data_IF_445932024613
#
_entry.id   IF_445932024613
#
_cell.length_a   1.000
_cell.length_b   1.000
_cell.length_c   1.000
_cell.angle_alpha   90.00
_cell.angle_beta   90.00
_cell.angle_gamma   90.00
#
_symmetry.space_group_name_H-M   'P 1'
#
loop_
_entity.id
_entity.type
_entity.pdbx_description
1 polymer ?
#
# COMPACT_ATOMS: atom_id res chain seq x y z
N UNK A 1 15.95 4.02 44.04
CA UNK A 1 14.51 4.07 43.75
C UNK A 1 14.10 3.33 42.27
N UNK A 2 13.32 2.17 42.34
CA UNK A 2 13.20 1.59 41.26
C UNK A 2 12.12 2.63 40.25
N UNK A 3 12.03 2.93 39.73
CA UNK A 3 10.89 3.24 38.70
C UNK A 3 9.97 2.21 38.34
N UNK A 4 8.87 1.85 38.70
CA UNK A 4 7.95 1.47 38.49
C UNK A 4 7.87 1.66 37.13
N UNK A 5 7.12 0.76 35.65
CA UNK A 5 7.35 1.33 34.46
C UNK A 5 5.60 1.31 34.59
N UNK A 6 4.61 2.09 34.62
CA UNK A 6 3.16 2.44 34.84
C UNK A 6 2.97 2.06 33.10
N UNK A 7 1.87 0.91 32.72
CA UNK A 7 1.58 0.76 31.55
C UNK A 7 0.23 0.55 31.62
N UNK A 8 -0.81 0.76 30.28
CA UNK A 8 -2.22 0.34 30.43
C UNK A 8 -3.17 -1.13 31.45
N UNK A 9 -1.85 -1.98 31.25
CA UNK A 9 -2.17 -3.57 32.45
C UNK A 9 -1.98 -3.36 33.96
N UNK A 10 -1.74 -2.14 34.31
CA UNK A 10 -1.15 -2.00 35.29
C UNK A 10 -2.54 -1.80 36.63
N UNK A 11 -2.40 -2.92 38.15
CA UNK A 11 -3.57 -2.73 39.17
C UNK A 11 -3.55 -1.90 38.94
N UNK A 12 -4.51 -0.58 39.02
CA UNK A 12 -4.54 0.13 39.27
C UNK A 12 -5.19 0.30 41.09
N UNK A 13 -5.34 -0.77 41.58
CA UNK A 13 -5.90 -1.20 42.95
C UNK A 13 -4.88 -0.78 44.33
N UNK A 14 -3.62 -0.97 43.60
CA UNK A 14 -2.22 -1.08 44.44
C UNK A 14 -1.54 0.17 43.88
N UNK A 15 -2.30 1.26 43.21
CA UNK A 15 -1.48 2.70 42.85
C UNK A 15 -1.80 3.70 43.49
N UNK A 16 -0.73 4.42 44.28
CA UNK A 16 -1.02 5.64 44.65
C UNK A 16 -1.11 6.55 44.30
N UNK A 17 -1.82 7.54 44.43
CA UNK A 17 -2.62 8.81 43.90
C UNK A 17 -1.81 9.48 42.80
N UNK A 18 -0.77 9.59 43.21
CA UNK A 18 0.54 10.24 41.80
C UNK A 18 0.68 9.26 40.79
N UNK A 19 0.96 7.88 41.02
CA UNK A 19 1.06 6.99 39.75
C UNK A 19 -0.47 7.03 39.05
N UNK A 20 -1.49 6.70 40.09
CA UNK A 20 -3.06 6.96 39.26
C UNK A 20 -3.25 8.41 38.24
N UNK A 21 -2.46 9.47 38.58
CA UNK A 21 -2.59 10.10 37.54
C UNK A 21 -1.66 10.00 36.37
N UNK A 22 -0.55 9.91 36.49
CA UNK A 22 0.56 9.49 35.37
C UNK A 22 0.10 8.32 34.84
N UNK A 23 -0.67 7.00 35.56
CA UNK A 23 -1.67 5.86 34.21
C UNK A 23 -2.53 6.65 33.67
N UNK A 24 -3.43 7.60 34.32
CA UNK A 24 -4.23 8.45 33.42
C UNK A 24 -3.94 9.12 32.47
N UNK A 25 -2.64 10.37 32.73
CA UNK A 25 -2.05 10.91 31.57
C UNK A 25 -1.59 10.05 30.08
N UNK A 26 -0.93 8.57 30.70
CA UNK A 26 -0.19 7.59 29.52
C UNK A 26 -1.76 7.38 28.96
N UNK A 27 -2.90 6.84 29.58
CA UNK A 27 -4.01 6.40 28.88
C UNK A 27 -4.06 7.45 27.29
N UNK A 28 -4.38 8.52 28.03
CA UNK A 28 -5.21 9.69 27.31
C UNK A 28 -4.12 10.06 26.31
N UNK A 29 -3.02 9.72 26.27
CA UNK A 29 -2.15 9.87 24.58
C UNK A 29 -2.43 8.56 24.20
N UNK A 30 -2.40 7.55 24.51
CA UNK A 30 -2.47 6.40 23.90
C UNK A 30 -3.87 6.43 22.93
N UNK A 31 -5.28 7.03 23.57
CA UNK A 31 -6.13 6.96 22.86
C UNK A 31 -5.90 8.07 21.72
N UNK A 32 -4.72 9.11 22.11
CA UNK A 32 -4.73 10.06 20.95
C UNK A 32 -3.96 9.53 19.63
N UNK A 33 -2.76 8.74 20.11
CA UNK A 33 -2.41 8.08 19.45
C UNK A 33 -3.64 6.94 18.61
N UNK A 34 -3.72 6.29 18.82
CA UNK A 34 -5.03 5.50 18.27
C UNK A 34 -5.77 6.54 17.55
N UNK A 35 -6.85 7.31 17.86
CA UNK A 35 -7.54 8.30 16.90
C UNK A 35 -6.71 9.21 15.85
N UNK A 36 -5.20 9.55 16.10
CA UNK A 36 -4.13 9.76 15.14
C UNK A 36 -4.17 8.88 14.09
N UNK A 37 -4.33 7.42 14.06
CA UNK A 37 -3.98 6.10 13.14
C UNK A 37 -4.97 6.12 12.55
N UNK A 38 -6.30 5.99 13.59
CA UNK A 38 -7.67 6.21 12.88
C UNK A 38 -7.51 6.87 11.71
N UNK A 39 -7.77 8.47 12.11
CA UNK A 39 -8.01 9.60 11.28
C UNK A 39 -6.88 9.41 9.85
N UNK A 40 -5.56 8.80 9.91
CA UNK A 40 -4.65 8.30 9.10
C UNK A 40 -5.00 7.22 7.79
N UNK A 41 -6.03 6.17 8.59
CA UNK A 41 -6.21 5.10 7.97
C UNK A 41 -7.74 5.73 7.07
N UNK A 42 -8.43 6.41 7.74
CA UNK A 42 -9.63 6.91 7.26
C UNK A 42 -9.29 7.37 5.84
N UNK A 43 -8.11 8.05 5.87
CA UNK A 43 -7.81 9.26 4.84
C UNK A 43 -7.44 8.29 3.45
N UNK A 44 -6.90 7.04 4.13
CA UNK A 44 -5.85 6.12 2.95
C UNK A 44 -6.85 6.18 1.19
N UNK A 45 -8.01 5.81 1.35
CA UNK A 45 -8.93 5.76 0.23
C UNK A 45 -8.88 7.05 -0.92
N UNK A 46 -9.01 8.01 -0.19
CA UNK A 46 -8.57 9.54 -0.72
C UNK A 46 -7.46 9.49 -1.08
N UNK A 47 -6.36 9.34 -0.57
CA UNK A 47 -5.19 9.54 -1.10
C UNK A 47 -4.41 8.35 -2.57
N UNK A 48 -4.94 7.49 -2.05
CA UNK A 48 -5.00 6.19 -3.12
C UNK A 48 -5.52 7.02 -4.31
N UNK A 49 -6.81 7.42 -4.44
CA UNK A 49 -7.27 7.54 -5.37
C UNK A 49 -6.58 8.65 -6.07
N UNK A 50 -6.23 10.05 -5.53
CA UNK A 50 -5.14 10.99 -5.61
C UNK A 50 -3.87 10.67 -6.51
N UNK A 51 -3.35 9.80 -5.78
CA UNK A 51 -2.05 8.91 -6.28
C UNK A 51 -2.44 8.40 -7.54
N UNK A 52 -3.18 7.88 -7.80
CA UNK A 52 -3.30 6.79 -9.12
C UNK A 52 -3.76 7.98 -10.60
N UNK A 53 -4.88 9.11 -9.93
CA UNK A 53 -4.73 10.25 -10.72
C UNK A 53 -3.87 11.38 -10.69
N UNK A 54 -2.65 11.39 -10.36
CA UNK A 54 -1.32 12.18 -10.65
C UNK A 54 -0.61 11.01 -11.79
N UNK A 55 -0.48 9.60 -11.08
CA UNK A 55 0.66 9.06 -12.21
C UNK A 55 -0.11 8.54 -13.30
N UNK A 56 -1.52 8.76 -13.56
CA UNK A 56 -2.26 8.31 -14.95
C UNK A 56 -1.69 9.71 -15.48
N UNK A 57 -1.92 10.95 -15.48
CA UNK A 57 -2.19 12.37 -15.69
C UNK A 57 -0.74 12.21 -15.92
N UNK A 58 0.62 12.25 -14.98
CA UNK A 58 2.42 12.68 -15.54
C UNK A 58 2.08 11.55 -15.97
N UNK A 59 1.65 10.36 -16.97
CA UNK A 59 2.02 9.90 -17.94
C UNK A 59 1.81 9.74 -19.18
N UNK A 60 0.78 11.03 -19.15
CA UNK A 60 -0.23 11.57 -20.28
C UNK A 60 0.53 12.41 -20.79
N UNK A 61 1.33 12.96 -19.96
CA UNK A 61 1.93 14.09 -20.61
C UNK A 61 3.42 14.08 -20.97
N UNK A 62 4.16 12.83 -19.71
CA UNK A 62 5.15 12.35 -20.29
C UNK A 62 5.55 11.19 -21.08
N UNK A 63 4.09 10.41 -21.62
CA UNK A 63 4.72 9.07 -22.31
C UNK A 63 5.27 8.05 -21.68
N UNK A 64 5.29 7.95 -20.50
CA UNK A 64 6.01 7.22 -19.39
C UNK A 64 5.80 6.01 -19.24
N UNK A 65 4.35 5.71 -20.10
CA UNK A 65 3.18 4.63 -19.52
C UNK A 65 3.93 3.13 -19.64
N UNK A 66 4.44 2.33 -18.76
CA UNK A 66 5.02 1.27 -18.78
C UNK A 66 4.46 0.27 -20.18
N UNK A 67 5.49 -0.56 -20.85
CA UNK A 67 4.76 -1.33 -21.64
C UNK A 67 4.47 -2.66 -20.87
N UNK A 68 3.78 -3.25 -21.63
CA UNK A 68 3.04 -4.57 -20.82
C UNK A 68 3.98 -5.32 -20.48
N UNK A 69 4.62 -6.09 -19.32
CA UNK A 69 5.55 -7.33 -19.37
C UNK A 69 6.64 -6.88 -19.77
N UNK A 70 7.15 -5.46 -19.41
CA UNK A 70 8.15 -5.17 -19.25
C UNK A 70 9.17 -5.43 -18.06
N UNK A 71 10.54 -5.72 -17.92
CA UNK A 71 10.81 -5.96 -16.77
C UNK A 71 11.03 -4.64 -15.76
N UNK A 72 10.26 -4.79 -14.12
CA UNK A 72 10.49 -4.13 -13.32
C UNK A 72 11.53 -3.47 -13.06
N UNK A 73 11.55 -1.59 -12.77
CA UNK A 73 12.09 -1.15 -12.92
C UNK A 73 11.76 0.13 -11.49
N UNK A 74 12.59 -0.19 -10.22
CA UNK A 74 12.28 -0.05 -9.08
C UNK A 74 12.16 2.16 -9.44
N UNK A 75 10.47 2.13 -9.20
CA UNK A 75 9.90 3.62 -8.61
C UNK A 75 10.62 4.43 -7.95
N UNK A 76 11.42 5.75 -8.46
CA UNK A 76 12.01 6.70 -7.90
C UNK A 76 11.28 7.67 -7.18
N UNK A 77 9.91 8.11 -8.00
CA UNK A 77 8.94 9.10 -7.84
C UNK A 77 7.92 8.72 -8.23
N UNK A 78 6.33 9.64 -7.83
CA UNK A 78 5.47 9.06 -8.77
C UNK A 78 5.44 9.13 -10.25
N UNK A 79 6.43 9.88 -11.32
CA UNK A 79 6.44 9.66 -12.59
C UNK A 79 6.60 8.03 -13.15
N UNK A 80 7.37 7.42 -12.63
CA UNK A 80 7.81 5.55 -12.66
C UNK A 80 6.83 4.47 -11.81
N UNK A 81 5.84 5.18 -10.67
CA UNK A 81 5.51 4.22 -9.81
C UNK A 81 4.38 3.35 -10.91
N UNK A 82 3.88 2.34 -10.33
CA UNK A 82 2.97 1.56 -11.05
C UNK A 82 1.72 1.41 -10.43
N UNK A 83 0.73 1.26 -10.90
CA UNK A 83 -0.69 1.70 -10.64
C UNK A 83 -1.39 0.12 -10.79
N UNK A 84 -2.57 -0.31 -10.43
CA UNK A 84 -3.45 -1.64 -10.42
C UNK A 84 -3.45 -0.90 -11.85
N UNK A 85 -3.08 -2.09 -12.14
CA UNK A 85 -3.59 -2.79 -13.97
C UNK A 85 -2.15 -3.23 -14.77
N UNK A 86 -1.48 -2.66 -14.30
CA UNK A 86 0.23 -2.46 -14.65
C UNK A 86 0.79 -3.98 -14.63
N UNK A 87 1.35 -4.08 -15.87
CA UNK A 87 1.34 -5.69 -15.57
C UNK A 87 3.43 -5.29 -16.06
N UNK A 88 4.09 -6.44 -15.16
CA UNK A 88 5.69 -6.49 -15.35
C UNK A 88 6.38 -7.86 -14.88
N UNK A 89 7.67 -8.10 -15.84
CA UNK A 89 8.44 -9.60 -15.42
C UNK A 89 9.46 -9.03 -14.39
N UNK A 90 9.50 -9.71 -13.65
CA UNK A 90 10.55 -9.84 -12.19
C UNK A 90 10.90 -11.77 -12.16
N UNK A 91 11.95 -11.72 -11.72
CA UNK A 91 12.49 -13.16 -11.73
C UNK A 91 12.07 -14.23 -12.28
N UNK A 92 11.63 -14.01 -13.72
CA UNK A 92 11.43 -14.41 -14.48
C UNK A 92 9.80 -14.95 -14.69
N UNK A 93 9.30 -14.43 -13.97
CA UNK A 93 7.29 -14.56 -13.85
C UNK A 93 7.07 -12.99 -13.79
N UNK A 94 5.78 -13.14 -14.73
CA UNK A 94 4.68 -12.18 -14.83
C UNK A 94 3.96 -11.83 -13.82
N UNK A 95 3.90 -10.36 -13.43
CA UNK A 95 3.35 -10.35 -12.30
C UNK A 95 2.26 -9.31 -12.59
N UNK A 96 1.13 -9.38 -12.09
CA UNK A 96 -0.18 -8.21 -12.15
C UNK A 96 -0.29 -7.18 -10.96
N UNK A 97 -0.50 -5.84 -11.52
CA UNK A 97 -0.45 -4.82 -9.97
C UNK A 97 -2.16 -4.44 -9.94
N UNK A 98 -1.76 -4.63 -8.19
CA UNK A 98 -3.32 -5.37 -7.64
C UNK A 98 -3.39 -3.98 -6.36
N UNK A 99 -1.88 -3.80 -6.40
CA UNK A 99 -2.52 -2.39 -4.82
C UNK A 99 -2.96 -1.54 -5.56
N UNK A 100 -3.31 -0.57 -4.09
CA UNK A 100 -3.90 0.57 -4.08
C UNK A 100 -3.10 1.56 -4.12
N UNK A 101 -3.68 2.99 -4.79
CA UNK A 101 -2.38 4.00 -5.39
C UNK A 101 -1.18 4.05 -5.96
N UNK A 102 -0.28 4.77 -5.58
CA UNK A 102 0.51 4.19 -6.77
C UNK A 102 2.45 3.64 -5.64
N UNK A 103 2.60 2.22 -6.55
CA UNK A 103 2.93 0.95 -6.21
C UNK A 103 4.36 1.55 -6.31
N UNK A 104 5.19 1.31 -5.61
CA UNK A 104 7.47 1.71 -5.20
C UNK A 104 7.51 0.12 -4.91
N UNK A 105 6.42 -0.96 -4.55
CA UNK A 105 7.09 -2.15 -3.58
C UNK A 105 7.25 -2.57 -4.54
N UNK A 106 8.56 -3.80 -4.75
CA UNK A 106 8.70 -4.85 -5.70
C UNK A 106 7.69 -6.22 -5.90
N UNK A 107 7.56 -6.55 -7.01
CA UNK A 107 7.08 -7.80 -7.55
C UNK A 107 7.39 -8.98 -6.04
N UNK A 108 6.39 -10.08 -5.53
CA UNK A 108 7.11 -10.74 -4.31
C UNK A 108 7.13 -9.89 -2.57
N UNK A 109 7.55 -9.06 -2.88
CA UNK A 109 7.14 -7.89 -1.56
C UNK A 109 5.74 -7.76 -1.07
N UNK A 110 5.82 -7.64 0.36
CA UNK A 110 4.50 -6.90 0.66
C UNK A 110 4.80 -6.00 1.63
N UNK A 111 3.61 -4.75 1.08
CA UNK A 111 3.29 -3.26 1.67
C UNK A 111 3.38 -3.56 2.92
N UNK A 112 3.43 -2.75 3.53
CA UNK A 112 3.33 -2.95 5.16
C UNK A 112 2.09 -2.25 5.14
N UNK A 113 1.39 -1.09 4.36
CA UNK A 113 0.15 -0.73 4.58
C UNK A 113 -0.80 -1.31 3.63
N UNK A 114 -0.99 -1.66 2.50
CA UNK A 114 -1.79 -2.56 1.94
C UNK A 114 -1.56 -3.86 1.81
N UNK A 115 -0.37 -4.75 1.97
CA UNK A 115 0.15 -6.05 1.52
C UNK A 115 0.13 -6.18 0.78
N UNK A 116 -0.19 -6.94 -0.16
CA UNK A 116 -0.19 -8.08 -1.52
C UNK A 116 -0.04 -6.74 -2.65
N UNK A 117 0.84 -6.65 -3.05
CA UNK A 117 0.70 -5.21 -4.08
C UNK A 117 0.87 -5.92 -5.71
N UNK A 118 1.21 -6.85 -5.57
CA UNK A 118 1.51 -7.64 -6.68
C UNK A 118 0.61 -9.22 -7.16
N UNK A 119 0.20 -9.68 -7.80
CA UNK A 119 -0.53 -10.92 -8.16
C UNK A 119 0.88 -11.90 -9.18
N UNK A 120 1.00 -13.30 -9.34
CA UNK A 120 1.89 -13.66 -10.20
C UNK A 120 0.50 -13.73 -11.33
N UNK A 121 1.20 -13.44 -12.60
CA UNK A 121 0.31 -14.00 -13.49
C UNK A 121 0.56 -15.77 -13.91
N UNK A 122 -0.55 -16.12 -13.72
CA UNK A 122 -0.40 -17.73 -14.24
C UNK A 122 -0.12 -18.09 -15.78
N UNK A 123 0.73 -18.90 -15.50
CA UNK A 123 1.98 -19.05 -17.25
C UNK A 123 0.82 -19.38 -18.53
N UNK A 124 -0.42 -19.96 -18.29
CA UNK A 124 -1.15 -20.46 -19.01
C UNK A 124 -2.25 -19.15 -19.29
N UNK A 125 -1.89 -17.90 -18.99
CA UNK A 125 -3.05 -16.61 -18.94
C UNK A 125 -2.19 -16.01 -19.96
N UNK A 126 -0.84 -15.84 -19.73
CA UNK A 126 0.00 -14.86 -20.25
C UNK A 126 0.02 -14.80 -21.65
N UNK A 127 -0.90 -15.03 -22.59
CA UNK A 127 -0.44 -15.38 -24.20
C UNK A 127 -1.93 -15.35 -24.94
N UNK A 128 -3.01 -14.90 -24.14
CA UNK A 128 -4.68 -14.87 -25.31
C UNK A 128 -5.05 -13.37 -25.46
N UNK A 129 -4.60 -12.84 -25.46
CA UNK A 129 -4.59 -10.92 -26.18
C UNK A 129 -4.12 -11.25 -27.33
N UNK A 130 -4.85 -11.81 -28.43
CA UNK A 130 -4.26 -11.48 -29.84
C UNK A 130 -3.95 -12.12 -31.18
N UNK A 131 -5.33 -12.95 -30.87
CA UNK A 131 -6.15 -13.40 -32.29
C UNK A 131 -7.72 -13.93 -31.98
N UNK A 132 -8.39 -13.22 -31.94
CA UNK A 132 -9.62 -12.96 -32.02
C UNK A 132 -10.48 -11.95 -32.38
N UNK A 133 -10.70 -11.58 -33.86
CA UNK A 133 -12.10 -11.46 -34.50
C UNK A 133 -11.30 -11.24 -35.94
N UNK A 134 -10.86 -11.94 -36.49
CA UNK A 134 -11.94 -11.93 -38.28
C UNK A 134 -12.51 -12.97 -38.28
N UNK A 135 -14.12 -12.79 -38.65
CA UNK A 135 -15.08 -12.78 -39.36
C UNK A 135 -16.50 -12.49 -38.72
N UNK A 136 -17.06 -11.55 -40.08
CA UNK A 136 -18.25 -11.35 -40.10
C UNK A 136 -19.13 -10.20 -40.30
N UNK A 137 -18.74 -9.53 -41.20
CA UNK A 137 -20.85 -8.56 -41.80
C UNK A 137 -20.00 -9.25 -43.27
N UNK A 138 -21.43 -9.22 -43.55
CA UNK A 138 -21.78 -9.44 -44.85
C UNK A 138 -21.86 -8.03 -45.81
#
# INVERSE_FOLDING_TARGET
>A
MSSIVLNLDTDVTTLTSQQLEELRQACWEKDAEVSHEQKRRDALPFVWEAEVTSVKTLRQVTSTTPTPGAAYATPTSLLDAYIAGDTVTADGKTWYAVGQGAIFTAPGLVDPVQGEAWKEVPEDQAGTDGDGEAEAMA
#
